data_IF_533667119114
#
_entry.id   IF_533667119114
#
_cell.length_a   1.000
_cell.length_b   1.000
_cell.length_c   1.000
_cell.angle_alpha   90.00
_cell.angle_beta   90.00
_cell.angle_gamma   90.00
#
_symmetry.space_group_name_H-M   'P 1'
#
loop_
_entity.id
_entity.type
_entity.pdbx_description
1 polymer ?
#
# COMPACT_ATOMS: atom_id res chain seq x y z
N UNK A 1 -17.69 51.79 -8.24
CA UNK A 1 -16.61 51.28 -9.00
C UNK A 1 -16.36 50.06 -8.17
N UNK A 2 -16.38 48.76 -8.57
CA UNK A 2 -16.45 47.72 -7.47
C UNK A 2 -15.22 46.87 -7.73
N UNK A 3 -14.73 46.95 -6.69
CA UNK A 3 -13.50 45.65 -6.73
C UNK A 3 -13.96 44.34 -7.26
N UNK A 4 -12.60 44.34 -8.59
CA UNK A 4 -12.52 43.18 -9.31
C UNK A 4 -12.01 41.75 -8.60
N UNK A 5 -13.58 40.96 -8.24
CA UNK A 5 -13.19 39.45 -7.54
C UNK A 5 -11.82 38.82 -8.75
N UNK A 6 -11.05 38.49 -7.65
CA UNK A 6 -9.64 37.90 -8.21
C UNK A 6 -10.58 36.24 -7.88
N UNK A 7 -10.40 36.38 -9.38
CA UNK A 7 -10.22 34.95 -10.21
C UNK A 7 -9.48 33.97 -9.28
N UNK A 8 -8.68 33.86 -8.61
CA UNK A 8 -7.99 32.66 -7.90
C UNK A 8 -9.09 31.58 -8.21
N UNK A 9 -9.00 30.73 -9.10
CA UNK A 9 -9.06 29.50 -10.18
C UNK A 9 -7.74 28.92 -8.96
N UNK A 10 -7.71 27.75 -7.79
CA UNK A 10 -7.34 27.08 -7.58
C UNK A 10 -6.45 26.66 -8.40
N UNK A 11 -5.72 26.71 -9.14
CA UNK A 11 -4.96 25.86 -9.96
C UNK A 11 -4.12 24.95 -9.30
N UNK A 12 -4.12 24.15 -8.24
CA UNK A 12 -3.65 23.18 -7.87
C UNK A 12 -2.54 22.36 -9.02
N UNK A 13 -1.36 22.76 -9.37
CA UNK A 13 -0.70 22.63 -10.75
C UNK A 13 -0.53 21.12 -10.16
N UNK A 14 -1.58 20.55 -11.28
CA UNK A 14 -1.80 18.97 -11.29
C UNK A 14 -0.32 18.43 -11.11
N UNK A 15 0.86 18.86 -11.48
CA UNK A 15 2.18 18.49 -12.02
C UNK A 15 2.76 18.60 -10.39
N UNK A 16 2.75 19.33 -9.52
CA UNK A 16 3.19 19.48 -8.22
C UNK A 16 2.70 18.81 -6.89
N UNK A 17 1.27 17.95 -7.42
CA UNK A 17 0.66 17.31 -6.92
C UNK A 17 1.75 15.29 -7.07
N UNK A 18 1.52 15.60 -8.37
CA UNK A 18 2.50 14.71 -9.01
C UNK A 18 4.07 14.24 -8.10
N UNK A 19 4.65 15.58 -8.75
CA UNK A 19 5.78 15.63 -7.98
C UNK A 19 6.69 14.94 -6.79
N UNK A 20 5.13 14.63 -5.74
CA UNK A 20 5.81 14.61 -4.64
C UNK A 20 4.94 13.09 -4.42
N UNK A 21 6.85 12.44 -4.43
CA UNK A 21 6.19 11.09 -3.62
C UNK A 21 5.21 10.28 -2.86
N UNK A 22 4.62 9.60 -3.50
CA UNK A 22 3.22 9.17 -2.58
C UNK A 22 3.92 8.03 -1.24
N UNK A 23 3.21 8.26 -0.37
CA UNK A 23 3.98 7.93 0.81
C UNK A 23 4.16 6.46 0.74
N UNK A 24 5.57 6.09 1.22
CA UNK A 24 6.16 4.31 1.33
C UNK A 24 7.09 4.09 2.37
N UNK A 25 7.19 3.18 2.65
CA UNK A 25 8.71 3.12 3.47
C UNK A 25 9.23 1.65 2.81
N UNK A 26 10.28 1.56 2.45
CA UNK A 26 11.44 0.53 1.86
C UNK A 26 11.79 -0.21 2.90
N UNK A 27 11.96 0.07 4.07
CA UNK A 27 12.71 -0.50 5.20
C UNK A 27 11.36 -1.33 5.53
N UNK A 28 10.39 -0.60 6.13
CA UNK A 28 9.07 -1.07 6.51
C UNK A 28 8.97 -2.53 5.35
N UNK A 29 8.51 -2.28 4.69
CA UNK A 29 8.16 -3.37 3.21
C UNK A 29 9.33 -4.65 3.71
N UNK A 30 10.30 -4.50 3.10
CA UNK A 30 11.41 -5.41 3.67
C UNK A 30 11.48 -5.87 4.95
N UNK A 31 11.73 -5.27 6.37
CA UNK A 31 11.39 -5.84 7.57
C UNK A 31 10.35 -6.65 7.90
N UNK A 32 8.80 -6.33 7.47
CA UNK A 32 7.53 -7.12 7.65
C UNK A 32 7.69 -8.37 6.97
N UNK A 33 8.24 -8.29 5.68
CA UNK A 33 8.62 -9.69 4.52
C UNK A 33 9.80 -10.73 4.91
N UNK A 34 11.04 -9.80 5.69
CA UNK A 34 11.79 -10.65 6.15
C UNK A 34 11.21 -11.55 7.76
N UNK A 35 10.56 -10.23 8.34
CA UNK A 35 10.10 -10.87 9.19
C UNK A 35 9.60 -12.30 9.46
N UNK A 36 8.11 -12.20 8.29
CA UNK A 36 7.68 -13.28 8.02
C UNK A 36 8.21 -14.35 7.59
N UNK A 37 9.78 -14.55 6.67
CA UNK A 37 10.37 -15.45 6.33
C UNK A 37 11.19 -16.17 7.40
N UNK A 38 11.58 -15.43 8.80
CA UNK A 38 12.56 -16.03 9.84
C UNK A 38 11.84 -16.45 10.56
N UNK A 39 10.52 -16.06 10.97
CA UNK A 39 9.43 -16.98 12.04
C UNK A 39 8.08 -16.68 11.63
N UNK A 40 7.30 -17.97 11.54
CA UNK A 40 6.15 -18.46 11.15
C UNK A 40 4.88 -17.26 11.77
N UNK A 41 4.85 -17.08 13.22
CA UNK A 41 4.04 -16.41 14.27
C UNK A 41 4.06 -15.01 12.94
N UNK A 42 5.30 -14.80 13.17
CA UNK A 42 5.03 -13.24 12.40
C UNK A 42 3.98 -13.03 10.91
N UNK A 43 3.75 -14.38 10.31
CA UNK A 43 2.79 -14.07 9.14
C UNK A 43 1.55 -13.99 9.91
N UNK A 44 1.17 -14.63 10.97
CA UNK A 44 -0.52 -14.01 11.71
C UNK A 44 -0.25 -12.75 12.27
N UNK A 45 0.95 -12.08 12.55
CA UNK A 45 0.83 -10.89 13.02
C UNK A 45 0.92 -9.69 11.98
N UNK A 46 1.46 -10.30 10.60
CA UNK A 46 1.18 -9.21 9.59
C UNK A 46 -0.16 -9.43 9.21
N UNK A 47 -0.99 -10.63 8.73
CA UNK A 47 -1.89 -10.91 8.41
C UNK A 47 -3.11 -10.11 9.20
N UNK A 48 -2.89 -9.89 10.32
CA UNK A 48 -3.76 -9.31 11.39
C UNK A 48 -4.11 -7.75 11.16
N UNK A 49 -2.70 -7.44 10.32
CA UNK A 49 -2.51 -5.73 10.61
C UNK A 49 -2.77 -5.19 9.08
N UNK A 50 -2.42 -5.42 8.21
CA UNK A 50 -2.35 -5.45 6.71
C UNK A 50 -2.67 -6.60 5.96
N UNK A 51 -2.86 -6.14 4.40
CA UNK A 51 -2.95 -6.36 3.22
C UNK A 51 -2.13 -6.15 1.80
N UNK A 52 -1.94 -7.03 1.01
CA UNK A 52 -1.06 -6.88 -0.18
C UNK A 52 -1.04 -5.17 -0.69
N UNK A 53 -1.90 -4.48 -0.46
CA UNK A 53 -2.37 -2.85 -0.84
C UNK A 53 -1.00 -2.12 0.13
N UNK A 54 -0.69 -3.15 1.21
CA UNK A 54 0.04 -2.17 2.19
C UNK A 54 1.49 -1.91 1.67
N UNK A 55 1.79 -2.84 0.67
CA UNK A 55 3.52 -2.49 0.03
C UNK A 55 3.10 -1.18 -1.68
N UNK A 56 4.11 -1.04 -1.38
CA UNK A 56 4.46 0.06 -2.33
C UNK A 56 4.88 -0.73 -3.88
N UNK A 57 6.25 -1.74 -3.27
CA UNK A 57 6.51 -2.21 -4.76
C UNK A 57 5.90 -3.45 -4.97
N UNK A 58 5.50 -3.65 -6.28
CA UNK A 58 4.56 -4.85 -6.68
C UNK A 58 5.01 -6.09 -6.69
N UNK A 59 6.13 -6.36 -6.67
CA UNK A 59 7.02 -7.31 -6.29
C UNK A 59 6.81 -8.31 -4.58
N UNK A 60 6.60 -6.76 -3.69
CA UNK A 60 6.74 -7.20 -2.51
C UNK A 60 5.15 -7.26 -2.09
N UNK A 61 4.24 -6.84 -2.36
CA UNK A 61 2.80 -7.87 -2.88
C UNK A 61 2.97 -8.63 -3.29
N UNK A 62 3.60 -9.44 -4.46
CA UNK A 62 3.34 -10.56 -4.78
C UNK A 62 4.17 -11.63 -3.92
N UNK A 63 5.19 -11.44 -3.33
CA UNK A 63 5.98 -12.21 -2.12
C UNK A 63 4.59 -12.15 -0.95
N UNK A 64 4.18 -10.95 -0.48
CA UNK A 64 3.29 -11.16 0.40
C UNK A 64 2.48 -12.04 0.06
N UNK A 65 1.52 -12.04 -0.95
CA UNK A 65 0.34 -12.30 -1.47
C UNK A 65 0.73 -14.27 -1.33
N UNK A 66 2.26 -14.56 -1.84
CA UNK A 66 2.50 -16.08 -2.05
C UNK A 66 2.64 -16.36 -0.47
N UNK A 67 3.32 -15.80 0.20
CA UNK A 67 3.17 -16.06 1.79
C UNK A 67 1.73 -16.60 2.54
N UNK A 68 0.67 -15.34 2.13
CA UNK A 68 -0.41 -15.88 2.25
C UNK A 68 -1.26 -16.99 1.68
N UNK A 69 -0.68 -17.51 1.15
CA UNK A 69 -1.45 -19.00 0.14
C UNK A 69 -0.51 -20.19 0.77
N UNK A 70 0.38 -20.19 0.60
CA UNK A 70 1.50 -20.92 1.96
C UNK A 70 0.91 -21.16 3.43
N UNK A 71 -0.02 -19.80 4.08
CA UNK A 71 0.00 -19.36 5.42
C UNK A 71 -1.65 -20.54 5.40
N UNK A 72 -2.17 -20.16 4.28
CA UNK A 72 -3.61 -20.89 4.07
C UNK A 72 -3.91 -21.92 4.01
N UNK A 73 -3.26 -22.88 3.23
CA UNK A 73 -2.69 -24.17 3.24
C UNK A 73 -1.81 -25.09 5.01
N UNK A 74 -0.94 -23.98 5.67
CA UNK A 74 -0.76 -24.48 6.70
C UNK A 74 0.84 -25.29 6.18
N UNK A 75 1.26 -24.56 4.93
CA UNK A 75 3.00 -25.02 4.66
C UNK A 75 4.10 -24.03 5.66
N UNK A 76 4.71 -24.43 5.26
CA UNK A 76 6.28 -23.67 6.11
C UNK A 76 6.62 -22.29 4.96
N UNK A 77 6.59 -21.41 5.95
CA UNK A 77 7.29 -20.45 4.97
C UNK A 77 8.44 -19.76 5.35
N UNK A 78 9.09 -20.39 4.06
CA UNK A 78 10.61 -19.69 4.42
C UNK A 78 11.14 -19.68 2.83
N UNK A 79 12.29 -19.30 2.64
CA UNK A 79 12.86 -18.51 1.31
C UNK A 79 12.82 -19.63 0.22
N UNK A 80 13.34 -21.25 1.03
CA UNK A 80 13.01 -22.02 -0.52
C UNK A 80 11.44 -22.52 -1.03
N UNK A 81 10.66 -22.77 0.24
CA UNK A 81 9.26 -22.96 -0.02
C UNK A 81 8.76 -21.52 -0.52
N UNK A 82 9.21 -20.30 -0.15
CA UNK A 82 8.32 -19.41 -1.42
C UNK A 82 9.16 -19.02 -2.82
N UNK A 83 9.95 -19.45 -2.91
CA UNK A 83 10.87 -19.60 -4.37
C UNK A 83 10.00 -20.84 -5.25
N UNK A 84 9.76 -21.69 -4.51
CA UNK A 84 8.61 -22.81 -5.48
C UNK A 84 7.51 -22.22 -5.49
N UNK A 85 6.70 -21.56 -4.74
CA UNK A 85 5.45 -21.13 -4.70
C UNK A 85 5.49 -19.76 -6.33
N UNK A 86 6.63 -18.85 -6.07
CA UNK A 86 6.71 -17.88 -6.85
C UNK A 86 6.66 -18.39 -8.31
N UNK A 87 8.00 -19.67 -7.98
CA UNK A 87 8.26 -20.12 -9.35
C UNK A 87 7.03 -20.54 -10.03
N UNK A 88 6.51 -21.47 -9.32
CA UNK A 88 4.91 -22.35 -10.00
C UNK A 88 4.01 -21.20 -10.38
N UNK A 89 3.91 -20.21 -9.94
CA UNK A 89 3.07 -18.82 -10.33
C UNK A 89 3.86 -17.86 -11.80
N UNK A 90 5.23 -18.67 -12.09
CA UNK A 90 5.91 -18.26 -12.95
C UNK A 90 5.94 -16.32 -12.39
N UNK A 91 6.33 -16.00 -11.24
CA UNK A 91 6.46 -14.85 -10.37
C UNK A 91 7.58 -14.63 -10.38
N UNK A 92 8.44 -15.66 -9.41
CA UNK A 92 9.88 -15.65 -9.18
C UNK A 92 10.93 -14.64 -9.76
N UNK A 93 11.20 -14.44 -11.24
CA UNK A 93 11.83 -13.70 -11.55
C UNK A 93 11.10 -12.16 -11.73
N UNK A 94 10.21 -12.00 -11.56
CA UNK A 94 9.41 -10.58 -11.31
C UNK A 94 9.36 -10.00 -10.11
N UNK A 95 9.81 -10.74 -9.07
CA UNK A 95 10.37 -10.75 -7.33
C UNK A 95 11.41 -9.97 -7.53
N UNK A 96 12.19 -10.27 -8.49
CA UNK A 96 14.19 -10.08 -8.33
C UNK A 96 14.97 -11.78 -8.26
N UNK A 97 14.02 -12.94 -8.08
CA UNK A 97 14.32 -14.37 -7.81
C UNK A 97 14.87 -14.57 -6.41
N UNK A 98 15.64 -16.06 -6.25
CA UNK A 98 15.88 -15.89 -4.70
C UNK A 98 16.62 -15.54 -4.39
N UNK A 99 17.78 -14.43 -5.12
CA UNK A 99 18.99 -12.93 -4.47
C UNK A 99 18.06 -12.47 -3.87
N UNK A 100 16.73 -11.84 -4.22
CA UNK A 100 15.67 -11.13 -3.46
C UNK A 100 15.20 -11.51 -2.35
N UNK A 101 14.74 -12.95 -2.48
CA UNK A 101 14.21 -13.33 -1.10
C UNK A 101 15.29 -13.80 0.05
N UNK A 102 16.91 -14.09 -0.40
CA UNK A 102 17.75 -14.21 0.60
C UNK A 102 18.25 -12.65 1.38
N UNK A 103 17.93 -11.71 0.29
CA UNK A 103 18.07 -10.48 0.56
C UNK A 103 17.20 -9.62 1.74
N UNK A 104 15.73 -10.74 1.88
CA UNK A 104 14.77 -9.94 2.62
C UNK A 104 15.15 -10.98 4.10
N UNK A 105 15.99 -11.86 3.94
CA UNK A 105 15.66 -12.37 5.33
C UNK A 105 17.45 -12.08 5.74
N UNK A 106 18.05 -11.53 5.12
CA UNK A 106 19.83 -10.98 5.99
C UNK A 106 19.03 -9.65 6.55
N UNK A 107 18.15 -8.83 6.12
CA UNK A 107 17.89 -7.61 6.53
C UNK A 107 17.20 -7.29 7.68
N UNK A 108 16.66 -8.50 8.32
CA UNK A 108 15.81 -8.83 9.33
C UNK A 108 16.94 -9.61 10.41
N UNK A 109 17.54 -8.92 10.89
CA UNK A 109 18.13 -9.61 12.36
C UNK A 109 17.28 -10.51 13.52
N UNK A 110 16.14 -9.89 13.94
CA UNK A 110 14.71 -10.48 14.77
C UNK A 110 13.44 -10.33 14.11
N UNK A 111 12.57 -11.20 14.14
CA UNK A 111 11.47 -10.83 13.94
C UNK A 111 10.24 -9.93 14.62
N UNK A 112 10.83 -9.60 16.38
CA UNK A 112 10.52 -8.71 17.23
C UNK A 112 9.87 -7.61 16.90
N UNK A 113 10.01 -7.06 16.06
CA UNK A 113 9.57 -5.82 15.81
C UNK A 113 8.29 -5.55 14.73
N UNK A 114 8.54 -6.88 14.10
CA UNK A 114 7.16 -7.17 12.90
C UNK A 114 5.58 -6.26 13.13
N UNK A 115 5.46 -6.74 14.26
CA UNK A 115 4.09 -5.38 14.50
C UNK A 115 4.19 -4.11 14.11
N UNK A 116 5.07 -3.48 14.89
CA UNK A 116 5.37 -1.68 14.30
C UNK A 116 6.06 -1.37 13.13
N UNK A 117 6.50 -2.54 12.40
CA UNK A 117 6.71 -2.23 10.84
C UNK A 117 5.65 -2.57 9.94
N UNK A 118 4.62 -3.18 10.43
CA UNK A 118 3.01 -3.25 9.99
C UNK A 118 2.24 -1.79 10.05
N UNK A 119 2.49 -1.59 11.27
CA UNK A 119 1.65 -0.17 11.54
C UNK A 119 1.92 1.21 10.73
N UNK A 120 3.48 0.99 10.51
CA UNK A 120 3.87 1.58 9.55
C UNK A 120 3.47 1.68 8.09
N UNK A 121 3.04 0.73 7.62
CA UNK A 121 3.29 0.33 6.53
C UNK A 121 1.25 0.95 6.30
N UNK A 122 0.62 0.27 7.45
CA UNK A 122 -0.73 0.80 7.50
C UNK A 122 -1.33 2.41 7.54
N UNK A 123 -0.23 3.07 7.97
CA UNK A 123 -0.02 4.45 8.04
C UNK A 123 -0.08 4.65 6.64
N UNK A 124 1.21 4.26 5.92
CA UNK A 124 1.41 4.70 4.74
C UNK A 124 -0.02 4.36 3.47
N UNK A 125 -0.87 3.09 4.16
CA UNK A 125 -1.76 2.78 2.80
C UNK A 125 -2.51 3.98 3.07
N UNK A 126 -3.17 4.25 4.59
CA UNK A 126 -4.23 5.00 4.70
C UNK A 126 -3.74 6.08 4.09
N UNK A 127 -2.73 6.56 4.35
CA UNK A 127 -2.19 8.15 3.61
C UNK A 127 -2.29 8.22 2.07
N UNK A 128 -1.97 7.01 1.26
CA UNK A 128 -1.93 6.62 0.04
C UNK A 128 -3.68 6.79 -0.19
N UNK A 129 -4.14 6.09 0.55
CA UNK A 129 -5.85 6.03 0.30
C UNK A 129 -6.57 7.76 -0.18
N UNK A 130 -5.78 8.04 1.06
CA UNK A 130 -6.54 9.33 1.62
C UNK A 130 -6.48 10.57 -0.06
N UNK A 131 -4.77 10.40 -0.50
CA UNK A 131 -4.57 11.22 -1.63
C UNK A 131 -5.31 11.04 -3.07
N UNK A 132 -5.29 9.46 -3.06
CA UNK A 132 -6.46 8.92 -4.19
C UNK A 132 -7.60 9.45 -4.17
N UNK A 133 -8.35 9.39 -2.89
CA UNK A 133 -9.24 10.02 -2.52
C UNK A 133 -9.81 11.27 -3.02
N UNK A 134 -8.86 12.16 -2.22
CA UNK A 134 -8.46 13.65 -2.91
C UNK A 134 -8.85 13.88 -4.29
N UNK A 135 -7.91 13.28 -4.75
CA UNK A 135 -7.39 13.25 -6.39
C UNK A 135 -8.98 13.29 -7.38
N UNK A 136 -9.73 11.95 -6.44
CA UNK A 136 -10.78 12.19 -7.21
C UNK A 136 -11.99 12.82 -7.20
N UNK A 137 -11.93 13.26 -5.62
CA UNK A 137 -12.96 14.27 -5.09
C UNK A 137 -12.82 15.83 -6.08
N UNK A 138 -11.33 16.01 -6.32
CA UNK A 138 -10.76 17.36 -7.05
C UNK A 138 -11.63 17.20 -8.32
N UNK A 139 -11.22 15.64 -9.13
CA UNK A 139 -11.85 15.41 -10.70
C UNK A 139 -13.24 15.52 -10.42
N UNK A 140 -14.28 15.39 -9.70
CA UNK A 140 -15.41 14.95 -9.59
C UNK A 140 -15.99 16.12 -9.18
N UNK A 141 -15.84 17.13 -8.90
CA UNK A 141 -15.53 18.53 -8.58
C UNK A 141 -15.64 19.39 -10.05
N UNK A 142 -14.63 18.98 -10.59
CA UNK A 142 -14.46 19.61 -11.67
C UNK A 142 -15.21 18.99 -12.90
N UNK A 143 -15.60 18.14 -13.07
CA UNK A 143 -16.82 17.68 -14.27
C UNK A 143 -18.38 17.90 -13.44
N UNK A 144 -18.19 18.05 -12.57
CA UNK A 144 -19.77 18.12 -11.86
C UNK A 144 -20.71 19.65 -12.38
N UNK A 145 -21.81 18.92 -13.21
CA UNK A 145 -22.78 20.06 -13.70
C UNK A 145 -23.41 21.09 -13.18
N UNK A 146 -23.96 22.04 -13.00
CA UNK A 146 -25.30 23.00 -12.49
C UNK A 146 -26.42 22.07 -12.22
N UNK A 147 -26.36 21.50 -10.82
CA UNK A 147 -27.88 20.68 -10.28
C UNK A 147 -27.44 19.39 -9.62
N UNK A 148 -25.42 19.38 -9.60
CA UNK A 148 -25.00 17.54 -9.61
C UNK A 148 -24.46 18.09 -8.12
N UNK A 149 -24.49 19.38 -7.56
CA UNK A 149 -23.49 19.57 -6.17
C UNK A 149 -23.48 18.42 -5.07
N UNK A 150 -24.86 18.48 -4.58
CA UNK A 150 -25.61 17.70 -3.57
C UNK A 150 -24.95 16.26 -3.70
N UNK A 151 -25.36 15.44 -4.91
CA UNK A 151 -24.38 14.27 -5.24
C UNK A 151 -23.11 14.24 -5.17
N UNK A 152 -22.25 15.15 -5.92
CA UNK A 152 -20.92 15.63 -5.64
C UNK A 152 -20.22 15.10 -3.84
N UNK A 153 -21.35 16.32 -3.31
CA UNK A 153 -20.63 15.74 -1.25
C UNK A 153 -21.03 15.08 -1.03
N UNK A 154 -22.26 14.16 -1.27
CA UNK A 154 -22.23 12.95 -0.89
C UNK A 154 -21.36 11.63 -1.64
N UNK A 155 -21.21 11.43 -2.58
CA UNK A 155 -19.86 10.97 -2.91
C UNK A 155 -18.37 10.99 -2.44
N UNK A 156 -17.86 12.45 -2.16
CA UNK A 156 -16.93 12.64 -1.55
C UNK A 156 -17.14 12.38 -0.12
N UNK A 157 -18.02 12.89 0.36
CA UNK A 157 -18.19 11.95 2.19
C UNK A 157 -18.09 10.36 2.39
N UNK A 158 -18.59 9.86 1.20
CA UNK A 158 -18.68 8.60 0.90
C UNK A 158 -17.09 7.99 1.14
N UNK A 159 -16.62 8.57 0.13
CA UNK A 159 -14.97 8.21 -0.01
C UNK A 159 -14.22 7.78 1.13
N UNK A 160 -14.05 9.81 1.96
CA UNK A 160 -13.46 10.13 3.40
C UNK A 160 -13.92 8.64 4.23
N UNK A 161 -15.02 8.24 4.29
CA UNK A 161 -15.35 7.42 5.42
C UNK A 161 -14.81 5.80 5.11
N UNK A 162 -14.72 5.97 3.64
CA UNK A 162 -14.49 3.81 3.53
C UNK A 162 -12.73 4.21 3.93
N UNK A 163 -12.01 5.31 3.66
CA UNK A 163 -10.64 5.25 4.18
C UNK A 163 -10.65 4.83 5.58
N UNK A 164 -11.58 5.67 6.21
CA UNK A 164 -11.36 5.44 7.81
C UNK A 164 -11.87 3.91 8.60
N UNK A 165 -12.30 3.54 7.93
CA UNK A 165 -12.98 1.91 8.43
C UNK A 165 -12.21 1.03 7.88
N UNK A 166 -10.85 1.34 6.95
CA UNK A 166 -9.45 0.33 6.16
C UNK A 166 -8.60 -0.16 7.41
#
# INVERSE_FOLDING_TARGET
MRPALVDTAISLPSDAIEARRTPWSEEAEISVLGAMLIDGDSVAVALEQIDDSAFHREGNRRIFRAMVRLYGRGDVIDAVTLADELQTAAELDAVGGMAYLAKLVDAVPTAANVGHHCRILRDKTVLRRLISSATEIIQDAYESGSGEVDETLDRADQRIFEISQA
#
